data_IF_506889509394
#
_entry.id   IF_506889509394
#
_cell.length_a   1.000
_cell.length_b   1.000
_cell.length_c   1.000
_cell.angle_alpha   90.00
_cell.angle_beta   90.00
_cell.angle_gamma   90.00
#
_symmetry.space_group_name_H-M   'P 1'
#
loop_
_entity.id
_entity.type
_entity.pdbx_description
1 polymer ?
#
# COMPACT_ATOMS: atom_id res chain seq x y z
N UNK A 1 -16.48 16.88 -12.38
CA UNK A 1 -16.77 16.22 -10.39
C UNK A 1 -16.05 17.01 -9.44
N UNK A 2 -17.36 17.69 -8.95
CA UNK A 2 -17.20 18.47 -7.31
C UNK A 2 -17.13 17.64 -6.29
N UNK A 3 -16.28 17.10 -6.52
CA UNK A 3 -15.97 16.29 -4.42
C UNK A 3 -15.57 17.16 -3.60
N UNK A 4 -16.05 18.02 -2.43
CA UNK A 4 -15.84 19.03 -1.53
C UNK A 4 -14.86 17.62 -0.63
N UNK A 5 -13.53 18.71 -0.86
CA UNK A 5 -12.66 17.42 0.21
C UNK A 5 -12.96 18.55 1.59
N UNK A 6 -12.95 17.34 3.03
CA UNK A 6 -13.06 18.12 3.87
C UNK A 6 -11.51 18.81 4.52
N UNK A 7 -11.89 20.08 5.16
CA UNK A 7 -10.93 21.06 5.76
C UNK A 7 -9.65 19.99 5.51
N UNK A 8 -9.18 19.16 6.77
CA UNK A 8 -8.29 18.52 6.66
C UNK A 8 -7.67 17.46 5.94
N UNK A 9 -8.78 17.05 4.83
CA UNK A 9 -7.94 16.70 3.73
C UNK A 9 -7.82 17.85 2.82
N UNK A 10 -7.66 19.00 2.37
CA UNK A 10 -7.71 20.02 1.45
C UNK A 10 -6.44 20.53 2.17
N UNK A 11 -6.25 20.83 3.22
CA UNK A 11 -5.07 20.87 3.95
C UNK A 11 -3.71 20.01 3.82
N UNK A 12 -4.08 18.78 4.13
CA UNK A 12 -2.97 17.70 3.52
C UNK A 12 -2.78 17.80 2.18
N UNK A 13 -3.43 17.92 1.14
CA UNK A 13 -3.69 17.82 0.03
C UNK A 13 -2.36 19.09 -0.50
N UNK A 14 -3.06 20.35 0.30
CA UNK A 14 -1.83 21.69 -0.24
C UNK A 14 -0.78 21.09 0.22
N UNK A 15 -0.51 21.03 1.52
CA UNK A 15 0.80 20.48 2.08
C UNK A 15 1.58 19.51 1.63
N UNK A 16 0.89 18.66 0.75
CA UNK A 16 1.96 17.77 -0.67
C UNK A 16 2.34 18.67 -1.68
N UNK A 17 1.84 19.81 -2.02
CA UNK A 17 2.05 20.60 -3.41
C UNK A 17 3.08 21.76 -2.63
N UNK A 18 2.88 22.37 -1.73
CA UNK A 18 4.39 23.29 -1.36
C UNK A 18 5.42 22.28 -0.80
N UNK A 19 5.29 21.30 -0.54
CA UNK A 19 6.43 20.27 -0.45
C UNK A 19 7.19 19.90 -1.77
N UNK A 20 6.29 20.30 -2.60
CA UNK A 20 7.05 20.38 -4.26
C UNK A 20 7.51 18.90 -4.63
N UNK A 21 6.45 18.32 -4.25
CA UNK A 21 6.55 16.53 -4.90
C UNK A 21 5.11 16.87 -6.01
N UNK A 22 4.53 17.24 -5.91
CA UNK A 22 3.45 17.48 -7.05
C UNK A 22 3.12 18.63 -7.22
N UNK A 23 2.67 18.71 -8.21
CA UNK A 23 2.72 20.57 -9.20
C UNK A 23 1.14 21.15 -8.96
N UNK A 24 0.28 20.24 -8.69
CA UNK A 24 -1.47 20.62 -8.65
C UNK A 24 -2.26 19.48 -7.53
N UNK A 25 -2.87 20.33 -6.55
CA UNK A 25 -3.78 19.79 -5.95
C UNK A 25 -4.59 18.32 -6.59
N UNK A 26 -4.82 18.81 -7.72
CA UNK A 26 -5.28 17.58 -8.84
C UNK A 26 -4.07 16.49 -8.92
N UNK A 27 -3.13 16.68 -8.89
CA UNK A 27 -2.11 15.48 -9.35
C UNK A 27 -1.82 14.54 -8.07
N UNK A 28 -2.32 15.07 -6.60
CA UNK A 28 -2.07 14.71 -5.41
C UNK A 28 -3.45 13.89 -5.38
N UNK A 29 -4.33 13.88 -5.78
CA UNK A 29 -5.61 13.33 -5.70
C UNK A 29 -5.44 12.31 -6.98
N UNK A 30 -4.91 12.50 -8.25
CA UNK A 30 -4.94 11.29 -9.32
C UNK A 30 -4.02 10.38 -8.59
N UNK A 31 -2.77 10.65 -7.75
CA UNK A 31 -1.58 9.98 -7.61
C UNK A 31 -2.44 8.83 -6.50
N UNK A 32 -3.87 9.67 -5.43
CA UNK A 32 -4.44 8.69 -4.40
C UNK A 32 -4.96 7.57 -5.27
N UNK A 33 -5.73 8.08 -6.40
CA UNK A 33 -6.58 7.13 -7.08
C UNK A 33 -6.21 5.56 -7.67
N UNK A 34 -4.73 6.48 -8.17
CA UNK A 34 -3.91 5.71 -8.83
C UNK A 34 -3.08 4.68 -7.96
N UNK A 35 -2.62 4.65 -6.83
CA UNK A 35 -2.68 3.23 -5.69
C UNK A 35 -3.81 2.76 -5.37
N UNK A 36 -5.55 3.52 -5.21
CA UNK A 36 -5.86 2.58 -4.39
C UNK A 36 -6.33 1.21 -5.75
N UNK A 37 -6.40 1.99 -7.59
CA UNK A 37 -5.95 0.88 -8.45
C UNK A 37 -5.78 -0.37 -8.44
N UNK A 38 -4.35 0.40 -8.34
CA UNK A 38 -2.93 -0.73 -8.32
C UNK A 38 -3.18 -1.58 -7.26
N UNK A 39 -3.82 -0.95 -5.66
CA UNK A 39 -4.19 -2.19 -4.99
C UNK A 39 -5.09 -2.96 -5.33
N UNK A 40 -6.11 -2.74 -5.73
CA UNK A 40 -7.34 -3.46 -6.08
C UNK A 40 -7.06 -4.45 -6.96
N UNK A 41 -5.94 -4.09 -7.79
CA UNK A 41 -5.60 -5.16 -9.30
C UNK A 41 -4.50 -6.08 -8.76
N UNK A 42 -4.09 -5.57 -7.19
CA UNK A 42 -3.31 -6.86 -7.16
C UNK A 42 -4.11 -7.24 -5.99
N UNK A 43 -5.22 -7.13 -5.03
CA UNK A 43 -5.88 -8.13 -4.46
C UNK A 43 -6.46 -9.14 -5.83
N UNK A 44 -6.70 -8.78 -7.02
CA UNK A 44 -6.94 -9.81 -7.96
C UNK A 44 -6.10 -10.72 -8.30
N UNK A 45 -5.15 -10.16 -8.51
CA UNK A 45 -4.03 -11.28 -8.82
C UNK A 45 -3.48 -11.97 -8.00
N UNK A 46 -3.82 -11.32 -6.32
CA UNK A 46 -3.59 -12.25 -5.35
C UNK A 46 -4.33 -13.88 -5.09
N UNK A 47 -5.51 -13.21 -5.45
CA UNK A 47 -6.82 -14.30 -5.06
C UNK A 47 -6.53 -15.34 -6.18
N UNK A 48 -5.96 -15.04 -7.03
CA UNK A 48 -5.80 -15.66 -8.57
C UNK A 48 -4.80 -16.61 -8.37
N UNK A 49 -3.37 -15.84 -8.03
CA UNK A 49 -2.10 -16.56 -7.77
C UNK A 49 -1.36 -15.83 -6.13
N UNK A 50 -1.99 -16.70 -4.95
CA UNK A 50 -1.77 -16.83 -3.90
C UNK A 50 0.06 -16.64 -3.14
N UNK A 51 0.45 -17.08 -3.87
CA UNK A 51 2.06 -17.19 -4.13
C UNK A 51 2.66 -16.26 -4.43
N UNK A 52 2.44 -15.30 -5.00
CA UNK A 52 3.55 -14.37 -6.17
C UNK A 52 4.45 -13.61 -5.49
N UNK A 53 3.70 -13.12 -4.03
CA UNK A 53 4.80 -12.56 -3.17
C UNK A 53 5.90 -13.49 -2.36
N UNK A 54 6.74 -12.32 -2.30
CA UNK A 54 8.55 -13.01 -1.49
C UNK A 54 7.99 -13.81 -0.15
N UNK A 55 8.89 -14.96 -0.09
CA UNK A 55 9.32 -14.57 1.43
C UNK A 55 10.21 -13.88 2.14
N UNK A 56 10.01 -13.57 3.46
CA UNK A 56 10.64 -13.34 3.81
C UNK A 56 11.46 -13.55 5.16
N UNK A 57 12.40 -14.53 5.63
CA UNK A 57 12.72 -15.08 6.34
C UNK A 57 13.24 -14.10 7.11
N UNK A 58 14.20 -13.04 6.92
CA UNK A 58 14.99 -12.24 7.55
C UNK A 58 13.91 -11.31 8.00
N UNK A 59 12.51 -11.49 8.28
CA UNK A 59 11.84 -10.25 9.06
C UNK A 59 10.94 -11.21 10.19
N UNK A 60 10.21 -12.48 9.68
CA UNK A 60 9.54 -13.45 10.63
C UNK A 60 9.49 -14.95 9.86
N UNK A 61 9.40 -15.91 11.02
CA UNK A 61 9.39 -16.74 10.81
C UNK A 61 7.94 -17.68 10.28
N UNK A 62 7.05 -16.71 10.29
CA UNK A 62 5.72 -17.12 9.78
C UNK A 62 5.46 -17.36 8.34
N UNK A 63 4.52 -18.29 7.51
CA UNK A 63 4.60 -18.05 6.54
C UNK A 63 3.73 -17.50 5.65
N UNK A 64 4.15 -16.25 5.85
CA UNK A 64 3.85 -14.83 5.25
C UNK A 64 4.67 -14.69 3.75
N UNK A 65 3.87 -13.83 2.84
CA UNK A 65 4.13 -13.24 1.82
C UNK A 65 4.08 -12.25 1.91
N UNK A 66 5.31 -10.94 1.16
CA UNK A 66 5.19 -10.01 1.15
C UNK A 66 5.04 -9.64 -0.13
N UNK A 67 4.56 -8.60 -0.87
CA UNK A 67 4.53 -8.36 -2.05
C UNK A 67 4.45 -6.34 -2.23
N UNK A 68 5.45 -6.29 -3.25
CA UNK A 68 5.49 -4.25 -3.55
C UNK A 68 5.07 -3.91 -4.19
N UNK A 69 3.60 -3.30 -4.39
CA UNK A 69 2.87 -3.06 -4.96
C UNK A 69 2.67 -1.28 -4.75
N UNK A 70 3.05 -0.76 -6.11
CA UNK A 70 3.72 0.69 -5.75
C UNK A 70 4.60 0.88 -5.05
N UNK A 71 4.24 1.71 -3.67
CA UNK A 71 5.03 1.94 -2.71
C UNK A 71 4.67 1.56 -1.30
N UNK A 72 3.85 0.30 -1.11
CA UNK A 72 3.13 -0.38 -0.10
C UNK A 72 3.46 -1.86 -0.50
N UNK A 73 4.17 -2.06 0.92
CA UNK A 73 3.88 -3.41 0.97
C UNK A 73 2.86 -4.07 1.54
N UNK A 74 2.62 -4.88 0.30
CA UNK A 74 1.28 -5.92 1.07
C UNK A 74 1.34 -7.06 1.97
N UNK A 75 1.43 -7.14 2.93
CA UNK A 75 1.67 -8.82 3.89
C UNK A 75 0.55 -9.65 4.30
N UNK A 76 0.62 -10.60 3.77
CA UNK A 76 -0.35 -11.77 3.73
C UNK A 76 -0.04 -12.99 3.98
N UNK A 77 -1.03 -14.23 4.28
CA UNK A 77 -0.74 -15.47 4.19
C UNK A 77 -1.65 -16.16 3.61
N UNK A 78 -1.00 -16.97 2.59
CA UNK A 78 -0.94 -17.52 1.13
C UNK A 78 -2.06 -18.96 1.06
N UNK A 79 -2.55 -18.88 2.19
CA UNK A 79 -3.68 -19.89 2.56
C UNK A 79 -4.49 -20.20 1.10
N UNK A 80 -4.70 -21.50 0.34
CA UNK A 80 -5.10 -21.32 -0.63
C UNK A 80 -6.77 -21.96 -0.63
N UNK A 81 -7.43 -22.39 0.75
CA UNK A 81 -8.50 -21.94 1.03
C UNK A 81 -9.35 -20.10 1.43
N UNK A 82 -8.41 -19.66 2.24
CA UNK A 82 -8.61 -17.96 2.34
C UNK A 82 -7.34 -17.70 2.33
N UNK A 83 -7.18 -16.88 1.51
CA UNK A 83 -5.97 -15.62 1.43
C UNK A 83 -6.63 -14.31 2.36
N UNK A 84 -5.37 -13.88 3.26
CA UNK A 84 -5.73 -13.40 4.07
C UNK A 84 -4.81 -12.34 4.28
N UNK A 85 -5.18 -10.48 3.86
CA UNK A 85 -4.40 -9.54 4.07
C UNK A 85 -3.95 -9.35 5.35
N UNK A 86 -3.15 -9.04 5.88
CA UNK A 86 -2.69 -8.94 7.54
C UNK A 86 -2.43 -7.62 7.71
N UNK A 87 -1.21 -6.80 6.80
CA UNK A 87 -1.23 -5.34 6.64
C UNK A 87 -0.73 -5.17 5.22
N UNK A 88 -1.32 -3.67 5.32
CA UNK A 88 -0.74 -2.84 4.23
C UNK A 88 0.27 -1.69 4.37
N UNK A 89 1.79 -1.62 4.27
CA UNK A 89 2.54 -0.86 5.46
C UNK A 89 3.10 0.08 4.17
N UNK A 90 3.13 1.85 4.08
CA UNK A 90 3.98 2.04 3.26
C UNK A 90 5.13 1.98 3.36
N UNK A 91 5.97 1.87 1.92
CA UNK A 91 7.42 1.89 1.97
C UNK A 91 8.04 3.05 1.81
N UNK A 92 8.53 3.08 3.15
CA UNK A 92 9.36 4.79 3.64
C UNK A 92 10.29 3.58 3.98
N UNK A 93 11.52 4.54 4.31
CA UNK A 93 12.99 3.59 4.55
C UNK A 93 13.04 3.62 5.73
N UNK A 94 12.60 3.03 6.68
CA UNK A 94 12.62 3.09 8.18
C UNK A 94 11.40 2.19 8.51
N UNK A 95 10.80 1.44 7.56
CA UNK A 95 9.75 0.36 8.41
C UNK A 95 10.77 -1.14 8.94
N UNK A 96 11.85 -1.45 8.96
CA UNK A 96 12.45 -2.56 8.93
C UNK A 96 11.82 -2.78 10.57
N UNK A 97 11.75 -1.98 11.52
CA UNK A 97 11.38 -2.06 13.17
C UNK A 97 9.82 -2.33 12.58
N UNK A 98 8.98 -2.36 11.84
CA UNK A 98 7.40 -2.51 12.00
C UNK A 98 7.04 -4.10 11.76
N UNK A 99 8.19 -4.45 11.11
CA UNK A 99 8.19 -5.78 10.57
C UNK A 99 8.50 -6.87 11.26
N UNK A 100 9.28 -6.58 12.85
CA UNK A 100 10.14 -7.20 13.87
C UNK A 100 8.76 -7.69 14.99
N UNK A 101 7.50 -6.82 14.33
CA UNK A 101 6.55 -7.81 15.40
C UNK A 101 5.24 -8.43 14.88
N UNK A 102 6.01 -9.11 13.63
CA UNK A 102 4.90 -10.24 12.60
C UNK A 102 5.33 -11.20 13.03
#
# INVERSE_FOLDING_TARGET
MNISLTPELEKYVNSQVERGFYHSSSEVIRAADNVLKCLEQAFDKLANNPNMGSKREDLTNKPLRFWIVYNCYIIYAPNTSHLQILRIIKFVSQYRKFFKSL
#
